data_IF_509029928305
#
_entry.id   IF_509029928305
#
_cell.length_a   1.000
_cell.length_b   1.000
_cell.length_c   1.000
_cell.angle_alpha   90.00
_cell.angle_beta   90.00
_cell.angle_gamma   90.00
#
_symmetry.space_group_name_H-M   'P 1'
#
loop_
_entity.id
_entity.type
_entity.pdbx_description
1 polymer ?
#
# COMPACT_ATOMS: atom_id res chain seq x y z
N UNK A 1 -13.34 9.25 -6.64
CA UNK A 1 -12.13 10.00 -6.84
C UNK A 1 -11.97 11.48 -7.64
N UNK A 2 -12.33 10.97 -9.02
CA UNK A 2 -12.65 11.57 -10.32
C UNK A 2 -13.62 12.69 -9.87
N UNK A 3 -14.78 12.41 -9.20
CA UNK A 3 -15.55 14.02 -9.06
C UNK A 3 -15.22 14.80 -7.75
N UNK A 4 -14.38 14.22 -7.10
CA UNK A 4 -13.62 15.56 -5.84
C UNK A 4 -12.41 15.98 -6.95
N UNK A 5 -12.13 15.40 -7.32
CA UNK A 5 -10.85 16.28 -8.64
C UNK A 5 -11.30 17.50 -9.30
N UNK A 6 -12.72 17.03 -10.17
CA UNK A 6 -13.40 17.54 -10.86
C UNK A 6 -13.89 18.95 -9.91
N UNK A 7 -14.49 18.82 -8.62
CA UNK A 7 -14.91 19.92 -7.58
C UNK A 7 -13.98 21.26 -7.53
N UNK A 8 -12.99 20.16 -6.84
CA UNK A 8 -11.59 21.13 -6.66
C UNK A 8 -10.42 22.02 -7.25
N UNK A 9 -10.89 21.43 -8.83
CA UNK A 9 -10.04 21.91 -9.52
C UNK A 9 -9.98 23.45 -10.04
N UNK A 10 -10.88 24.32 -9.25
CA UNK A 10 -11.10 25.51 -9.90
C UNK A 10 -10.82 26.44 -8.21
N UNK A 11 -11.21 25.65 -6.98
CA UNK A 11 -10.32 26.61 -5.88
C UNK A 11 -9.24 26.22 -5.42
N UNK A 12 -8.10 25.19 -5.87
CA UNK A 12 -6.76 25.69 -5.26
C UNK A 12 -6.17 26.55 -6.29
N UNK A 13 -5.81 27.43 -6.33
CA UNK A 13 -4.75 28.56 -7.37
C UNK A 13 -3.61 28.14 -7.12
N UNK A 14 -2.88 27.54 -6.54
CA UNK A 14 -1.32 27.40 -6.48
C UNK A 14 -1.28 25.83 -6.72
N UNK A 15 0.61 25.39 -7.07
CA UNK A 15 0.05 24.05 -7.44
C UNK A 15 0.60 23.18 -5.89
N UNK A 16 1.13 24.06 -4.86
CA UNK A 16 1.09 23.61 -3.44
C UNK A 16 0.01 23.60 -2.71
N UNK A 17 -1.11 23.98 -3.43
CA UNK A 17 -2.49 24.04 -2.68
C UNK A 17 -3.15 22.72 -3.40
N UNK A 18 -3.12 22.74 -4.65
CA UNK A 18 -3.26 21.39 -5.37
C UNK A 18 -2.56 20.04 -4.88
N UNK A 19 -1.68 20.38 -4.37
CA UNK A 19 -0.66 18.71 -3.78
C UNK A 19 -1.70 18.81 -2.46
N UNK A 20 -1.95 19.82 -1.81
CA UNK A 20 -2.45 19.47 -0.39
C UNK A 20 -3.98 19.01 -0.42
N UNK A 21 -4.78 19.62 -0.84
CA UNK A 21 -5.82 18.66 -1.69
C UNK A 21 -5.90 17.29 -2.43
N UNK A 22 -4.61 17.36 -2.99
CA UNK A 22 -4.64 15.59 -3.32
C UNK A 22 -4.59 14.52 -1.86
N UNK A 23 -3.11 15.17 -1.20
CA UNK A 23 -2.97 14.69 -0.12
C UNK A 23 -4.03 14.05 1.20
N UNK A 24 -5.04 15.30 1.61
CA UNK A 24 -5.80 15.23 2.46
C UNK A 24 -7.16 14.95 2.14
N UNK A 25 -7.85 14.91 1.12
CA UNK A 25 -8.87 14.76 0.32
C UNK A 25 -8.87 13.80 -0.68
N UNK A 26 -8.23 13.65 -1.83
CA UNK A 26 -8.26 12.34 -2.89
C UNK A 26 -7.82 11.25 -2.42
N UNK A 27 -6.44 11.26 -1.86
CA UNK A 27 -5.74 10.10 -1.90
C UNK A 27 -6.35 9.37 -0.73
N UNK A 28 -6.56 10.10 0.36
CA UNK A 28 -7.70 8.99 0.94
C UNK A 28 -8.53 8.15 1.05
N UNK A 29 -9.16 8.50 0.31
CA UNK A 29 -10.08 7.43 -0.32
C UNK A 29 -9.68 6.26 -1.29
N UNK A 30 -8.22 6.98 -1.62
CA UNK A 30 -7.85 5.34 -2.03
C UNK A 30 -7.56 4.31 -1.24
N UNK A 31 -6.60 5.42 0.10
CA UNK A 31 -5.79 4.48 0.91
C UNK A 31 -7.18 4.08 2.34
N UNK A 32 -8.03 4.30 1.86
CA UNK A 32 -9.54 3.49 2.74
C UNK A 32 -9.54 2.26 2.29
N UNK A 33 -9.33 2.28 0.47
CA UNK A 33 -10.15 0.63 0.21
C UNK A 33 -8.26 -0.25 0.09
N UNK A 34 -7.69 0.82 -0.24
CA UNK A 34 -6.20 -0.18 -0.55
C UNK A 34 -5.82 -0.78 0.77
N UNK A 35 -6.24 -0.19 2.20
CA UNK A 35 -6.34 -0.72 3.62
C UNK A 35 -6.67 -2.34 3.71
N UNK A 36 -7.58 -2.69 2.81
CA UNK A 36 -8.45 -4.09 2.69
C UNK A 36 -8.68 -4.83 1.56
N UNK A 37 -7.72 -3.88 0.45
CA UNK A 37 -7.54 -4.50 -0.88
C UNK A 37 -6.52 -4.31 -2.05
N UNK A 38 -6.18 -4.91 -2.62
CA UNK A 38 -4.78 -5.37 -3.63
C UNK A 38 -5.16 -3.91 -4.36
N UNK A 39 -4.55 -3.03 -4.47
CA UNK A 39 -4.77 -1.71 -5.39
C UNK A 39 -4.07 -2.49 -6.80
N UNK A 40 -4.95 -2.63 -8.08
CA UNK A 40 -4.45 -3.09 -9.09
C UNK A 40 -3.19 -2.13 -9.87
N UNK A 41 -2.19 -2.55 -10.80
CA UNK A 41 -1.53 -1.44 -11.19
C UNK A 41 -2.30 -1.30 -12.44
N UNK A 42 -3.12 -1.23 -13.12
CA UNK A 42 -3.97 -0.03 -13.88
C UNK A 42 -4.41 1.01 -13.04
N UNK A 43 -5.10 0.87 -11.88
CA UNK A 43 -5.58 1.38 -11.09
C UNK A 43 -4.26 2.47 -10.39
N UNK A 44 -3.31 1.66 -9.73
CA UNK A 44 -2.27 2.96 -9.55
C UNK A 44 -1.61 4.17 -10.72
N UNK A 45 -1.56 3.38 -12.15
CA UNK A 45 -1.49 4.25 -13.14
C UNK A 45 -2.80 5.37 -13.46
N UNK A 46 -4.01 4.42 -12.97
CA UNK A 46 -4.91 5.74 -13.31
C UNK A 46 -4.86 7.00 -12.62
N UNK A 47 -4.59 6.33 -11.04
CA UNK A 47 -4.43 7.48 -9.83
C UNK A 47 -3.11 8.35 -10.29
N UNK A 48 -2.18 8.02 -10.43
CA UNK A 48 -0.74 8.91 -11.27
C UNK A 48 -1.14 9.70 -12.40
N UNK A 49 -1.91 9.48 -13.16
CA UNK A 49 -2.75 10.41 -14.22
C UNK A 49 -3.38 11.10 -13.91
N UNK A 50 -4.49 10.60 -12.57
CA UNK A 50 -5.71 11.82 -12.53
C UNK A 50 -4.74 12.82 -11.22
N UNK A 51 -3.94 12.39 -10.57
CA UNK A 51 -2.77 13.40 -10.12
C UNK A 51 -2.50 14.38 -10.78
N UNK A 52 -1.50 13.86 -11.63
CA UNK A 52 -1.19 14.42 -12.61
C UNK A 52 -1.62 15.95 -13.08
N UNK A 53 -3.03 14.92 -14.10
CA UNK A 53 -3.94 16.10 -14.50
C UNK A 53 -4.57 17.32 -13.60
N UNK A 54 -5.00 16.85 -12.54
CA UNK A 54 -5.27 17.87 -11.25
C UNK A 54 -4.34 19.26 -10.72
N UNK A 55 -2.89 18.54 -10.64
CA UNK A 55 -1.59 19.03 -10.28
C UNK A 55 -1.01 20.31 -11.43
N UNK A 56 -1.62 19.87 -12.86
CA UNK A 56 -1.79 20.66 -13.63
C UNK A 56 -2.56 20.99 -14.96
N UNK A 57 -3.84 21.01 -13.97
CA UNK A 57 -5.20 21.71 -14.32
C UNK A 57 -4.99 21.20 -16.11
N UNK A 58 -5.07 20.11 -16.46
CA UNK A 58 -5.12 19.87 -17.52
C UNK A 58 -6.57 19.03 -17.59
N UNK A 59 -7.60 18.29 -18.72
CA UNK A 59 -8.22 17.90 -18.71
C UNK A 59 -8.17 16.01 -17.87
N UNK A 60 -8.83 15.75 -17.05
CA UNK A 60 -9.19 14.34 -16.37
C UNK A 60 -9.49 13.81 -17.34
N UNK A 61 -8.67 12.81 -18.13
CA UNK A 61 -8.95 11.68 -19.53
C UNK A 61 -8.37 10.24 -18.68
N UNK A 62 -9.14 9.30 -18.77
CA UNK A 62 -8.47 7.78 -18.65
C UNK A 62 -7.62 7.30 -18.95
N UNK A 63 -7.64 7.95 -20.32
CA UNK A 63 -6.89 7.52 -21.57
C UNK A 63 -5.23 7.94 -21.97
N UNK A 64 -5.76 9.36 -21.60
CA UNK A 64 -4.35 10.17 -21.79
C UNK A 64 -2.84 10.51 -20.93
N UNK A 65 -1.68 10.11 -21.32
CA UNK A 65 -1.11 10.30 -20.08
C UNK A 65 -0.74 11.80 -20.38
N UNK A 66 -0.62 12.51 -18.86
CA UNK A 66 -0.31 13.94 -19.21
C UNK A 66 1.32 13.80 -18.43
N UNK A 67 1.90 13.87 -19.34
CA UNK A 67 3.62 14.69 -19.30
C UNK A 67 3.21 15.76 -18.72
N UNK A 68 3.99 16.22 -17.24
CA UNK A 68 4.05 17.38 -16.57
C UNK A 68 5.10 17.95 -16.96
N UNK A 69 5.01 19.51 -16.73
CA UNK A 69 6.56 20.09 -16.85
C UNK A 69 7.63 19.93 -16.17
N UNK A 70 7.50 19.37 -14.93
CA UNK A 70 8.40 18.57 -14.13
C UNK A 70 8.94 17.14 -14.11
N UNK A 71 9.76 16.92 -13.40
CA UNK A 71 10.24 15.37 -13.42
C UNK A 71 9.77 14.64 -12.22
N UNK A 72 8.77 13.43 -12.18
CA UNK A 72 7.77 12.74 -11.40
C UNK A 72 8.24 12.69 -10.43
N UNK A 73 9.58 12.20 -10.24
CA UNK A 73 10.27 12.06 -8.58
C UNK A 73 10.37 13.20 -7.79
N UNK A 74 10.04 14.37 -8.49
CA UNK A 74 9.91 15.68 -8.13
C UNK A 74 8.62 15.88 -7.18
N UNK A 75 7.95 15.17 -7.45
CA UNK A 75 6.31 14.43 -7.17
C UNK A 75 6.38 14.54 -5.53
N UNK A 76 7.22 13.37 -5.31
CA UNK A 76 7.55 12.09 -4.31
C UNK A 76 7.98 12.86 -3.29
N UNK A 77 9.17 13.73 -3.57
CA UNK A 77 10.33 14.41 -2.76
C UNK A 77 9.69 15.16 -1.44
N UNK A 78 9.90 15.17 -0.32
CA UNK A 78 9.20 15.96 0.61
C UNK A 78 9.26 17.32 0.88
N UNK A 79 8.59 17.96 1.23
CA UNK A 79 8.46 19.40 1.31
C UNK A 79 9.85 19.98 2.26
N UNK A 80 10.16 19.86 2.96
CA UNK A 80 11.96 19.82 3.16
C UNK A 80 12.91 20.30 2.53
N UNK A 81 12.81 19.21 1.31
CA UNK A 81 13.41 19.15 0.13
C UNK A 81 12.98 19.74 -1.23
N UNK A 82 12.17 20.90 -0.76
CA UNK A 82 11.73 21.85 -2.29
C UNK A 82 10.57 20.53 -3.25
N UNK A 83 10.45 19.19 -2.88
CA UNK A 83 9.18 18.48 -3.07
C UNK A 83 7.84 18.77 -2.66
N UNK A 84 6.62 18.21 -3.56
CA UNK A 84 5.25 18.83 -3.20
C UNK A 84 5.04 17.32 -1.87
N UNK A 85 5.64 16.47 -1.57
CA UNK A 85 5.15 15.68 -0.67
C UNK A 85 4.24 14.59 -1.22
N UNK A 86 4.21 14.27 -1.79
CA UNK A 86 2.80 12.97 -2.42
C UNK A 86 3.54 11.91 -2.30
N UNK A 87 2.95 11.00 -1.72
CA UNK A 87 2.89 9.78 -1.40
C UNK A 87 2.73 8.88 -2.72
N UNK A 88 3.61 8.14 -2.41
CA UNK A 88 3.98 7.46 -4.07
C UNK A 88 3.05 6.42 -4.11
N UNK A 89 2.19 6.02 -4.88
CA UNK A 89 0.86 5.45 -5.14
C UNK A 89 1.27 3.67 -4.58
N UNK A 90 2.09 3.31 -5.17
CA UNK A 90 2.19 1.64 -4.78
C UNK A 90 2.99 1.60 -3.82
N UNK A 91 4.21 2.20 -3.20
CA UNK A 91 4.79 2.24 -1.59
C UNK A 91 3.81 2.56 -1.05
N UNK A 92 3.20 3.61 -0.83
CA UNK A 92 2.21 3.88 0.37
C UNK A 92 1.16 2.79 0.58
N UNK A 93 0.66 2.07 -0.41
CA UNK A 93 0.10 0.98 -0.27
C UNK A 93 0.51 -0.32 0.16
N UNK A 94 1.98 -0.55 -0.06
CA UNK A 94 2.83 -1.57 0.48
C UNK A 94 2.35 -1.36 1.78
N UNK A 95 3.23 -0.58 1.93
CA UNK A 95 3.11 0.35 3.62
C UNK A 95 2.06 0.06 4.55
N UNK A 96 0.80 0.57 4.07
CA UNK A 96 -0.37 0.35 4.54
C UNK A 96 -0.75 -1.09 4.97
N UNK A 97 -0.52 -1.95 4.11
CA UNK A 97 -0.51 -3.31 4.21
C UNK A 97 0.17 -3.94 5.38
N UNK A 98 1.52 -3.48 5.19
CA UNK A 98 2.41 -3.96 6.26
C UNK A 98 2.31 -3.27 7.57
N UNK A 99 1.90 -1.98 7.84
CA UNK A 99 1.47 -1.56 9.17
C UNK A 99 -0.21 -1.95 9.64
N UNK A 100 -1.00 -2.30 8.72
CA UNK A 100 -1.63 -3.23 9.24
C UNK A 100 -1.39 -4.70 9.68
N UNK A 101 -0.44 -5.30 8.99
CA UNK A 101 0.10 -6.62 9.59
C UNK A 101 0.63 -6.60 10.89
N UNK A 102 1.11 -5.44 11.05
CA UNK A 102 2.13 -5.59 12.34
C UNK A 102 1.00 -4.33 13.76
N UNK A 103 0.06 -4.08 12.87
CA UNK A 103 -0.79 -3.41 14.20
C UNK A 103 -1.73 -4.55 14.47
N UNK A 104 -1.58 -5.38 13.89
CA UNK A 104 -2.73 -7.22 14.34
C UNK A 104 -1.41 -7.47 14.67
N UNK A 105 -0.50 -8.03 14.64
CA UNK A 105 0.42 -8.83 15.64
C UNK A 105 1.20 -7.75 16.86
N UNK A 106 0.95 -6.37 17.00
CA UNK A 106 1.28 -6.02 17.96
C UNK A 106 -0.42 -5.82 19.16
N UNK A 107 -1.29 -5.77 18.18
CA UNK A 107 -2.70 -6.00 18.99
C UNK A 107 -2.56 -7.49 20.14
N UNK A 108 -2.51 -8.82 19.22
CA UNK A 108 -2.17 -9.90 19.47
C UNK A 108 -0.92 -10.27 20.78
N UNK A 109 0.30 -8.87 20.53
CA UNK A 109 1.25 -9.51 21.29
C UNK A 109 1.05 -9.06 22.61
N UNK A 110 0.06 -7.51 23.07
CA UNK A 110 -0.71 -7.21 24.35
C UNK A 110 -2.00 -7.79 24.71
N UNK A 111 -3.12 -8.02 23.95
CA UNK A 111 -3.89 -8.90 23.98
C UNK A 111 -4.52 -10.21 24.61
N UNK A 112 -3.53 -11.10 23.26
CA UNK A 112 -3.67 -12.16 23.35
C UNK A 112 -5.01 -12.60 22.49
N UNK A 113 -5.32 -11.89 21.78
CA UNK A 113 -6.34 -11.73 20.73
C UNK A 113 -6.13 -11.57 19.49
N UNK A 114 -7.02 -12.03 18.38
CA UNK A 114 -6.72 -11.40 16.80
C UNK A 114 -7.74 -10.59 17.11
N UNK A 115 -7.60 -9.68 16.97
CA UNK A 115 -8.56 -8.41 16.79
C UNK A 115 -9.71 -8.55 15.35
N UNK A 116 -10.95 -8.50 15.48
CA UNK A 116 -12.24 -8.45 15.15
C UNK A 116 -12.14 -8.16 13.13
N UNK A 117 -11.07 -7.25 13.07
CA UNK A 117 -10.66 -7.02 12.01
C UNK A 117 -9.98 -7.37 10.99
N UNK A 118 -9.06 -8.33 11.98
CA UNK A 118 -8.02 -8.90 11.20
C UNK A 118 -8.31 -10.28 11.19
N UNK A 119 -9.04 -10.85 12.16
CA UNK A 119 -9.68 -12.24 11.87
C UNK A 119 -9.88 -13.21 10.45
N UNK A 120 -10.31 -12.99 9.51
CA UNK A 120 -10.42 -13.35 8.06
C UNK A 120 -8.60 -13.50 7.81
N UNK A 121 -8.10 -12.25 7.76
CA UNK A 121 -6.80 -12.80 7.27
C UNK A 121 -5.75 -13.84 8.20
N UNK A 122 -6.35 -13.67 9.16
CA UNK A 122 -5.85 -14.54 10.45
C UNK A 122 -5.79 -16.35 9.91
N UNK A 123 -7.33 -16.59 9.65
CA UNK A 123 -7.74 -17.58 8.90
C UNK A 123 -7.47 -18.10 7.75
N UNK A 124 -6.89 -17.09 6.74
CA UNK A 124 -6.22 -17.39 5.49
C UNK A 124 -5.05 -17.75 6.05
N UNK A 125 -4.13 -17.32 6.62
CA UNK A 125 -3.12 -17.61 6.69
C UNK A 125 -2.37 -19.31 7.72
N UNK A 126 -3.58 -19.76 8.24
CA UNK A 126 -3.81 -20.92 8.09
C UNK A 126 -3.68 -21.74 6.95
N UNK A 127 -4.19 -21.56 6.45
CA UNK A 127 -4.38 -22.50 5.04
C UNK A 127 -3.31 -22.64 4.02
N UNK A 128 -1.71 -21.99 4.25
CA UNK A 128 -0.58 -22.75 3.58
C UNK A 128 0.47 -23.34 5.02
N UNK A 129 -0.54 -23.24 5.86
CA UNK A 129 0.43 -23.83 7.44
C UNK A 129 -0.38 -25.22 7.52
N UNK A 130 1.24 -25.69 7.41
CA UNK A 130 0.93 -27.33 7.58
C UNK A 130 1.29 -27.85 9.48
N UNK A 131 0.65 -28.93 9.91
CA UNK A 131 0.93 -29.72 10.70
C UNK A 131 0.70 -28.71 12.34
N UNK A 132 -0.45 -28.19 12.59
CA UNK A 132 -0.90 -27.39 13.52
C UNK A 132 -0.25 -26.02 13.99
N UNK A 133 0.43 -25.34 12.98
CA UNK A 133 0.60 -23.92 13.19
C UNK A 133 -0.53 -23.10 12.54
N UNK A 134 -0.35 -22.12 13.25
CA UNK A 134 -1.44 -20.84 13.57
C UNK A 134 -1.40 -19.42 13.43
N UNK A 135 -1.30 -19.01 12.38
CA UNK A 135 -1.79 -18.32 12.03
C UNK A 135 -0.81 -16.87 11.91
N UNK A 136 -0.30 -16.36 12.79
CA UNK A 136 1.02 -15.56 12.85
C UNK A 136 2.32 -16.18 12.56
N UNK A 137 2.49 -17.77 12.77
CA UNK A 137 3.37 -18.52 12.30
C UNK A 137 3.78 -18.14 11.35
N UNK A 138 3.04 -18.02 10.05
CA UNK A 138 3.13 -17.67 9.16
C UNK A 138 4.32 -16.53 8.49
N UNK A 139 4.34 -15.92 9.57
CA UNK A 139 5.72 -14.49 9.65
C UNK A 139 7.08 -15.55 9.45
N UNK A 140 7.12 -16.28 9.85
CA UNK A 140 8.51 -17.01 10.35
C UNK A 140 8.58 -17.74 8.82
N UNK A 141 7.37 -18.56 8.08
CA UNK A 141 7.49 -19.34 7.39
C UNK A 141 8.44 -18.82 6.01
N UNK A 142 8.83 -19.76 5.11
CA UNK A 142 9.67 -19.74 3.70
C UNK A 142 8.93 -19.06 3.02
N UNK A 143 8.74 -18.39 2.39
CA UNK A 143 7.33 -17.92 1.50
C UNK A 143 8.58 -17.85 -0.05
N UNK A 144 7.85 -18.41 -0.89
CA UNK A 144 8.68 -18.65 -2.47
C UNK A 144 9.17 -17.24 -2.88
N UNK A 145 10.26 -16.76 -3.31
CA UNK A 145 10.17 -15.92 -4.23
C UNK A 145 10.40 -16.21 -5.52
N UNK A 146 9.40 -15.35 -6.44
CA UNK A 146 8.85 -15.63 -7.70
C UNK A 146 7.55 -15.01 -8.05
N UNK A 147 7.51 -14.75 -9.27
CA UNK A 147 6.26 -14.24 -9.82
C UNK A 147 4.78 -15.35 -9.65
N UNK A 148 4.96 -16.46 -9.75
CA UNK A 148 3.99 -17.69 -9.95
C UNK A 148 4.32 -17.96 -8.15
N UNK A 149 2.89 -17.73 -7.14
CA UNK A 149 2.86 -18.45 -6.57
C UNK A 149 2.59 -20.39 -6.19
N UNK A 150 3.45 -20.94 -5.43
CA UNK A 150 3.00 -22.05 -5.83
C UNK A 150 2.81 -22.79 -4.78
N UNK A 151 1.85 -24.36 -4.82
CA UNK A 151 1.01 -24.46 -3.48
C UNK A 151 2.81 -24.99 -2.22
N UNK A 152 2.32 -24.65 -0.86
CA UNK A 152 0.48 -24.36 -0.59
C UNK A 152 0.19 -22.74 -0.25
N UNK A 153 1.27 -21.89 -1.16
CA UNK A 153 1.05 -20.72 -0.85
C UNK A 153 -0.28 -19.89 -1.74
N UNK A 154 -0.94 -20.61 -2.56
CA UNK A 154 -2.03 -20.56 -4.17
C UNK A 154 -3.30 -19.79 -2.98
N UNK A 155 -3.61 -20.70 -2.27
CA UNK A 155 -5.05 -20.12 -1.06
C UNK A 155 -4.72 -18.90 -0.64
N UNK A 156 -3.31 -17.96 -0.49
CA UNK A 156 -3.29 -16.69 -0.26
C UNK A 156 -3.17 -15.52 -1.49
N UNK A 157 -4.06 -14.52 -0.92
CA UNK A 157 -4.19 -13.29 -1.89
C UNK A 157 -3.18 -12.89 -1.99
N UNK A 158 -2.68 -12.27 -3.32
CA UNK A 158 -2.07 -11.56 -3.71
C UNK A 158 -1.76 -10.06 -2.44
N UNK A 159 -2.58 -9.77 -2.07
CA UNK A 159 -2.73 -8.46 -1.06
C UNK A 159 -1.90 -8.99 0.14
N UNK A 160 -2.12 -10.36 0.83
CA UNK A 160 -0.64 -10.76 1.71
C UNK A 160 0.59 -11.19 1.27
N UNK A 161 0.36 -11.87 -0.01
CA UNK A 161 1.94 -12.86 0.31
C UNK A 161 3.35 -10.89 -0.47
N UNK A 162 2.71 -10.41 -0.95
CA UNK A 162 3.69 -8.63 -0.93
C UNK A 162 4.32 -8.85 0.20
N UNK A 163 2.96 -8.15 1.21
CA UNK A 163 3.75 -7.86 2.65
C UNK A 163 4.46 -8.74 3.22
N UNK A 164 3.83 -9.99 3.12
CA UNK A 164 4.92 -10.90 4.09
C UNK A 164 6.53 -11.23 3.21
N UNK A 165 6.16 -11.27 1.67
CA UNK A 165 7.79 -11.13 1.49
C UNK A 165 8.96 -9.95 1.70
N UNK A 166 8.12 -9.20 2.12
CA UNK A 166 8.74 -7.82 2.46
C UNK A 166 8.94 -7.76 3.85
N UNK A 167 7.88 -8.44 4.63
CA UNK A 167 8.11 -8.44 6.51
C UNK A 167 9.39 -9.56 6.41
N UNK A 168 9.61 -10.77 5.60
CA UNK A 168 10.50 -11.54 5.33
C UNK A 168 11.90 -11.51 5.20
N UNK A 169 11.59 -10.33 4.21
CA UNK A 169 13.11 -9.72 3.66
C UNK A 169 13.59 -8.96 4.98
N UNK A 170 12.60 -7.75 5.22
CA UNK A 170 13.18 -6.91 6.21
C UNK A 170 13.32 -7.94 7.92
N UNK A 171 12.53 -9.22 8.29
CA UNK A 171 13.59 -9.80 9.09
C UNK A 171 15.06 -10.23 8.85
N UNK A 172 15.16 -10.90 7.40
CA UNK A 172 16.06 -11.14 7.26
C UNK A 172 17.34 -10.16 6.77
N UNK A 173 17.22 -9.47 7.31
CA UNK A 173 18.47 -7.96 6.89
C UNK A 173 18.54 -7.29 8.37
N UNK A 174 17.49 -7.47 8.87
CA UNK A 174 17.49 -6.43 10.19
C UNK A 174 17.66 -7.56 11.57
N UNK A 175 17.61 -8.26 11.52
CA UNK A 175 16.86 -9.55 12.48
C UNK A 175 17.59 -10.88 12.09
N UNK A 176 18.77 -11.16 12.62
CA UNK A 176 19.12 -12.70 12.35
C UNK A 176 18.73 -13.52 13.11
N UNK A 177 18.00 -14.21 12.65
CA UNK A 177 16.99 -15.34 12.77
C UNK A 177 17.74 -16.22 13.92
N UNK A 178 19.19 -16.38 13.87
CA UNK A 178 19.46 -17.12 15.25
C UNK A 178 19.45 -16.91 16.42
N UNK A 179 18.99 -15.44 16.42
CA UNK A 179 18.21 -14.92 17.98
C UNK A 179 17.01 -15.25 18.52
N UNK A 180 16.40 -16.41 17.84
CA UNK A 180 15.05 -17.11 18.05
C UNK A 180 15.02 -18.49 17.92
N UNK A 181 16.15 -19.14 18.29
CA UNK A 181 16.31 -20.50 18.10
C UNK A 181 16.79 -20.93 19.82
#
# INVERSE_FOLDING_TARGET
>A
MVEQCRLWRYRARTLRGRAVILRAIVLPLLWYTAVVTRVPANVIKQVKRLCKSFLFKKDISETCAIKGPMAEEWLYWPTSQGGLGLPETLAFSQALQLCSLRDATHSVAITHRVPRWFVPAFVLFQEPLEYGSVGFDILYASIPGGLIVQEPWCGLAPFWIEPLRTWHGLVGTHCQLEAFT
#
